data_IF_757870294345
#
_entry.id   IF_757870294345
#
_cell.length_a   1.000
_cell.length_b   1.000
_cell.length_c   1.000
_cell.angle_alpha   90.00
_cell.angle_beta   90.00
_cell.angle_gamma   90.00
#
_symmetry.space_group_name_H-M   'P 1'
#
loop_
_entity.id
_entity.type
_entity.pdbx_description
1 polymer ?
#
# COMPACT_ATOMS: atom_id res chain seq x y z
N UNK A 1 -20.48 -11.62 -14.41
CA UNK A 1 -19.03 -11.35 -14.25
C UNK A 1 -18.56 -9.98 -13.51
N UNK A 2 -17.71 -10.11 -12.41
CA UNK A 2 -17.11 -8.29 -12.35
C UNK A 2 -15.69 -8.96 -13.39
N UNK A 3 -14.92 -7.79 -13.19
CA UNK A 3 -13.98 -7.34 -13.96
C UNK A 3 -13.05 -6.60 -12.93
N UNK A 4 -11.68 -6.75 -12.57
CA UNK A 4 -11.17 -6.68 -11.73
C UNK A 4 -9.85 -5.93 -11.93
N UNK A 5 -9.03 -4.79 -12.29
CA UNK A 5 -7.85 -3.76 -12.89
C UNK A 5 -7.13 -3.73 -11.80
N UNK A 6 -6.21 -4.51 -12.11
CA UNK A 6 -5.23 -4.62 -11.31
C UNK A 6 -3.57 -3.84 -11.32
N UNK A 7 -2.99 -3.38 -10.58
CA UNK A 7 -1.91 -2.49 -10.54
C UNK A 7 -0.49 -3.62 -11.36
N UNK A 8 0.66 -3.61 -10.93
CA UNK A 8 2.07 -3.67 -11.79
C UNK A 8 2.65 -5.07 -11.56
N UNK A 9 3.16 -6.18 -12.32
CA UNK A 9 3.62 -7.34 -12.34
C UNK A 9 5.12 -7.11 -11.17
N UNK A 10 5.60 -6.63 -10.88
CA UNK A 10 6.87 -6.52 -10.39
C UNK A 10 6.38 -5.63 -8.73
N UNK A 11 5.58 -6.01 -8.32
CA UNK A 11 5.25 -4.69 -6.74
C UNK A 11 4.79 -5.60 -6.24
N UNK A 12 5.18 -6.47 -4.75
CA UNK A 12 5.08 -7.22 -4.05
C UNK A 12 3.31 -6.45 -3.41
N UNK A 13 3.52 -5.17 -3.19
CA UNK A 13 2.11 -4.19 -2.87
C UNK A 13 1.19 -4.50 -3.81
N UNK A 14 0.93 -4.14 -5.07
CA UNK A 14 0.24 -4.18 -6.02
C UNK A 14 -0.38 -5.95 -6.13
N UNK A 15 0.18 -6.82 -5.73
CA UNK A 15 -0.10 -8.32 -6.05
C UNK A 15 -0.73 -8.67 -4.63
N UNK A 16 -0.39 -8.00 -3.48
CA UNK A 16 -1.15 -7.85 -2.24
C UNK A 16 -2.79 -7.19 -2.27
N UNK A 17 -2.46 -5.85 -3.08
CA UNK A 17 -4.41 -5.22 -3.14
C UNK A 17 -5.04 -5.91 -4.06
N UNK A 18 -4.31 -6.38 -5.19
CA UNK A 18 -5.60 -7.10 -5.78
C UNK A 18 -5.73 -8.59 -5.49
N UNK A 19 -4.82 -9.49 -4.37
CA UNK A 19 -5.53 -10.75 -3.71
C UNK A 19 -6.23 -10.60 -2.85
N UNK A 20 -6.28 -9.08 -1.74
CA UNK A 20 -7.57 -8.68 -0.74
C UNK A 20 -8.78 -8.54 -1.63
N UNK A 21 -8.33 -8.05 -2.69
CA UNK A 21 -10.02 -7.28 -3.41
C UNK A 21 -10.62 -8.16 -3.87
N UNK A 22 -9.49 -8.96 -4.45
CA UNK A 22 -10.38 -10.29 -5.34
C UNK A 22 -10.89 -10.99 -3.87
N UNK A 23 -10.49 -11.44 -2.70
CA UNK A 23 -11.01 -12.21 -1.36
C UNK A 23 -12.54 -12.05 -1.09
N UNK A 24 -11.97 -10.30 -0.60
CA UNK A 24 -13.37 -9.56 -0.06
C UNK A 24 -14.46 -9.28 -1.25
N UNK A 25 -14.42 -9.42 -3.06
CA UNK A 25 -15.33 -9.24 -4.01
C UNK A 25 -16.19 -10.93 -3.49
N UNK A 26 -14.91 -12.31 -3.54
CA UNK A 26 -15.79 -13.29 -3.58
C UNK A 26 -16.27 -13.38 -2.43
N UNK A 27 -16.24 -12.72 -1.07
CA UNK A 27 -17.02 -13.03 0.14
C UNK A 27 -18.11 -12.29 0.25
N UNK A 28 -18.27 -11.10 -0.63
CA UNK A 28 -19.48 -10.29 -0.27
C UNK A 28 -20.37 -10.08 -2.09
N UNK A 29 -19.41 -10.56 -2.48
CA UNK A 29 -20.64 -9.84 -4.15
C UNK A 29 -20.45 -11.40 -5.24
N UNK A 30 -21.34 -11.74 -5.24
CA UNK A 30 -21.85 -12.67 -6.12
C UNK A 30 -21.10 -12.52 -7.80
N UNK A 31 -20.55 -13.85 -8.15
CA UNK A 31 -20.42 -13.77 -9.58
C UNK A 31 -18.86 -14.06 -9.95
N UNK A 32 -18.67 -14.98 -10.96
CA UNK A 32 -17.43 -14.32 -11.69
C UNK A 32 -16.71 -13.33 -11.45
N UNK A 33 -15.30 -13.47 -11.35
CA UNK A 33 -14.28 -12.82 -11.20
C UNK A 33 -13.26 -12.67 -12.31
N UNK A 34 -12.76 -12.09 -13.12
CA UNK A 34 -11.66 -12.20 -14.06
C UNK A 34 -11.19 -10.12 -13.63
N UNK A 35 -9.90 -11.30 -13.35
CA UNK A 35 -8.66 -9.88 -12.99
C UNK A 35 -8.07 -9.88 -14.30
N UNK A 36 -7.70 -8.60 -14.82
CA UNK A 36 -6.56 -7.78 -15.85
C UNK A 36 -5.90 -7.24 -15.48
N UNK A 37 -4.60 -7.42 -15.76
CA UNK A 37 -3.87 -6.32 -15.11
C UNK A 37 -3.88 -5.14 -16.13
N UNK A 38 -3.70 -4.03 -15.25
CA UNK A 38 -4.25 -2.48 -16.46
C UNK A 38 -3.03 -2.22 -17.50
N UNK A 39 -2.12 -2.78 -17.66
CA UNK A 39 -0.58 -2.78 -18.36
C UNK A 39 -0.97 -3.77 -19.68
N UNK A 40 -1.91 -4.81 -19.47
CA UNK A 40 -2.28 -5.57 -20.79
C UNK A 40 -3.41 -5.20 -21.51
N UNK A 41 -4.12 -4.03 -20.84
CA UNK A 41 -5.41 -3.98 -21.47
C UNK A 41 -5.32 -3.44 -23.02
N UNK A 42 -5.96 -4.25 -24.03
CA UNK A 42 -5.85 -3.59 -25.37
C UNK A 42 -7.81 -3.93 -25.88
N UNK A 43 -7.73 -3.84 -27.07
CA UNK A 43 -9.09 -3.58 -27.64
C UNK A 43 -10.18 -4.47 -27.62
N UNK A 44 -9.54 -6.18 -27.55
CA UNK A 44 -9.94 -7.06 -27.08
C UNK A 44 -10.55 -7.22 -25.56
N UNK A 45 -10.27 -6.86 -24.73
CA UNK A 45 -11.12 -6.09 -23.75
C UNK A 45 -11.90 -5.32 -23.04
N UNK A 46 -12.06 -4.57 -24.12
CA UNK A 46 -13.33 -3.32 -23.96
C UNK A 46 -14.54 -4.66 -24.45
N UNK A 47 -14.68 -5.77 -24.96
CA UNK A 47 -15.92 -6.71 -24.65
C UNK A 47 -15.73 -7.25 -23.60
N UNK A 48 -14.82 -7.54 -23.02
CA UNK A 48 -14.99 -8.30 -21.60
C UNK A 48 -16.05 -7.02 -20.29
N UNK A 49 -15.00 -5.92 -20.61
CA UNK A 49 -15.99 -4.63 -19.77
C UNK A 49 -17.19 -4.66 -19.77
N UNK A 50 -17.80 -5.00 -21.09
CA UNK A 50 -18.94 -4.30 -21.23
C UNK A 50 -20.05 -5.55 -21.19
N UNK A 51 -19.62 -7.02 -21.01
CA UNK A 51 -20.35 -7.73 -20.32
C UNK A 51 -20.11 -8.16 -18.81
N UNK A 52 -19.36 -6.90 -18.50
CA UNK A 52 -19.08 -7.54 -16.98
C UNK A 52 -20.29 -6.28 -16.42
N UNK A 53 -20.98 -6.58 -14.90
CA UNK A 53 -21.77 -5.78 -14.19
C UNK A 53 -20.91 -4.41 -13.35
N UNK A 54 -19.51 -4.46 -13.15
CA UNK A 54 -18.48 -3.56 -13.36
C UNK A 54 -17.46 -4.14 -13.47
N UNK A 55 -16.85 -2.81 -13.80
CA UNK A 55 -14.83 -3.04 -13.90
C UNK A 55 -14.14 -2.28 -12.69
N UNK A 56 -13.58 -2.68 -11.86
CA UNK A 56 -13.39 -2.34 -10.65
C UNK A 56 -12.04 -1.64 -10.38
N UNK A 57 -11.49 -0.86 -10.21
CA UNK A 57 -10.40 -0.20 -10.16
C UNK A 57 -9.91 -0.98 -8.67
N UNK A 58 -8.99 -1.79 -8.68
CA UNK A 58 -8.36 -2.45 -7.57
C UNK A 58 -7.42 -1.42 -6.79
N UNK A 59 -7.68 -0.37 -6.00
CA UNK A 59 -6.95 0.14 -5.05
C UNK A 59 -5.41 1.06 -5.86
N UNK A 60 -4.17 1.23 -4.44
CA UNK A 60 -2.98 1.85 -5.20
C UNK A 60 -2.90 3.07 -5.10
N UNK A 61 -1.87 3.76 -5.53
CA UNK A 61 -1.72 5.19 -5.67
C UNK A 61 -2.19 5.82 -6.59
N UNK A 62 -3.42 5.28 -7.21
CA UNK A 62 -4.33 6.13 -8.58
C UNK A 62 -4.17 7.51 -8.47
N UNK A 63 -4.57 8.16 -7.90
CA UNK A 63 -4.56 9.21 -7.75
C UNK A 63 -3.81 10.48 -8.21
N UNK A 64 -2.73 10.42 -9.07
CA UNK A 64 -2.02 10.99 -9.51
C UNK A 64 -2.28 12.45 -10.74
N UNK A 65 -1.42 13.48 -10.59
CA UNK A 65 -1.75 14.12 -12.13
C UNK A 65 -1.92 13.66 -13.36
N UNK A 66 -1.72 12.41 -14.00
CA UNK A 66 -2.01 11.87 -14.54
C UNK A 66 -2.28 10.60 -14.82
N UNK A 67 -3.41 10.53 -13.46
CA UNK A 67 -4.17 8.85 -13.19
C UNK A 67 -4.81 8.42 -15.33
N UNK A 68 -4.94 9.30 -15.87
CA UNK A 68 -5.84 8.74 -17.49
C UNK A 68 -4.45 9.43 -18.37
N UNK A 69 -4.15 9.20 -19.06
CA UNK A 69 -4.01 7.24 -19.41
C UNK A 69 -2.81 6.75 -18.89
N UNK A 70 -1.87 7.27 -17.95
CA UNK A 70 -1.18 6.61 -17.09
C UNK A 70 -0.93 5.74 -16.39
N UNK A 71 -1.71 5.66 -15.46
CA UNK A 71 -1.93 4.43 -14.16
C UNK A 71 -3.53 3.59 -14.68
N UNK A 72 -4.54 4.24 -15.80
CA UNK A 72 -5.62 3.58 -16.35
C UNK A 72 -5.56 3.75 -17.85
N UNK A 73 -5.37 2.81 -18.75
CA UNK A 73 -5.18 3.37 -19.91
C UNK A 73 -6.72 3.17 -20.60
N UNK A 74 -7.72 3.34 -19.91
CA UNK A 74 -9.19 2.84 -20.31
C UNK A 74 -9.60 4.04 -20.86
N UNK A 75 -10.54 3.59 -22.15
CA UNK A 75 -11.67 4.61 -22.72
C UNK A 75 -12.64 4.61 -22.06
N UNK A 76 -13.03 5.93 -21.54
CA UNK A 76 -14.07 5.39 -20.37
C UNK A 76 -15.24 5.69 -21.29
N UNK A 77 -15.37 6.04 -22.72
CA UNK A 77 -16.67 6.21 -23.64
C UNK A 77 -17.06 5.11 -24.75
N UNK A 78 -16.08 3.92 -24.51
CA UNK A 78 -15.94 2.67 -25.11
C UNK A 78 -16.64 1.40 -23.98
N UNK A 79 -17.02 2.03 -22.62
CA UNK A 79 -16.98 0.73 -21.41
C UNK A 79 -18.83 1.15 -21.15
N UNK A 80 -19.78 0.50 -21.49
CA UNK A 80 -21.18 0.64 -20.94
C UNK A 80 -21.46 -0.07 -19.11
N UNK A 81 -20.57 -0.52 -18.60
CA UNK A 81 -20.91 -1.14 -17.62
C UNK A 81 -20.02 -0.11 -16.53
N UNK A 82 -20.12 -0.43 -14.88
CA UNK A 82 -20.25 0.32 -14.21
C UNK A 82 -18.40 0.60 -13.82
N UNK A 83 -17.57 1.84 -13.81
CA UNK A 83 -16.38 1.68 -13.60
C UNK A 83 -16.13 2.16 -12.07
N UNK A 84 -15.85 1.61 -10.99
CA UNK A 84 -16.34 1.55 -9.66
C UNK A 84 -14.73 1.47 -9.21
N UNK A 85 -14.28 2.58 -8.57
CA UNK A 85 -12.90 2.52 -7.67
C UNK A 85 -12.98 2.06 -6.53
N UNK A 86 -12.16 1.14 -6.39
CA UNK A 86 -11.97 0.78 -4.78
C UNK A 86 -10.91 0.89 -3.86
N UNK A 87 -10.87 1.26 -2.98
CA UNK A 87 -10.12 1.50 -1.98
C UNK A 87 -8.62 2.33 -2.85
N UNK A 88 -8.81 3.37 -3.77
CA UNK A 88 -7.35 3.91 -4.34
C UNK A 88 -7.34 5.25 -3.61
N UNK A 89 -6.28 5.64 -3.72
CA UNK A 89 -5.22 6.34 -3.17
C UNK A 89 -4.95 7.89 -3.78
N UNK A 90 -4.88 8.74 -3.27
CA UNK A 90 -3.76 10.04 -3.45
C UNK A 90 -2.21 9.76 -3.04
N UNK A 91 -1.58 10.22 -4.40
CA UNK A 91 0.07 9.97 -4.28
C UNK A 91 0.82 11.50 -4.86
N UNK A 92 1.48 12.20 -4.14
CA UNK A 92 1.72 13.71 -4.06
C UNK A 92 2.95 13.18 -3.34
N UNK A 93 3.68 14.66 -3.66
CA UNK A 93 5.11 14.98 -3.13
C UNK A 93 4.72 14.91 -1.44
N UNK A 94 5.53 14.45 -0.50
CA UNK A 94 6.08 15.03 1.19
C UNK A 94 5.22 16.00 1.64
N UNK A 95 4.55 16.64 2.23
CA UNK A 95 3.55 17.76 3.03
C UNK A 95 3.05 18.60 1.85
N UNK A 96 2.51 18.17 1.00
CA UNK A 96 1.68 18.43 -0.55
C UNK A 96 0.05 18.20 0.52
N UNK A 97 -0.57 18.90 0.59
CA UNK A 97 -1.81 18.60 1.30
C UNK A 97 -2.82 18.73 -0.11
N UNK A 98 -3.87 17.77 0.23
CA UNK A 98 -5.06 17.40 -1.16
C UNK A 98 -5.46 19.18 -2.05
N UNK A 99 -5.51 20.21 -1.07
CA UNK A 99 -6.09 21.51 -2.05
C UNK A 99 -4.96 22.10 -3.00
N UNK A 100 -3.55 21.62 -2.31
CA UNK A 100 -2.58 21.94 -3.24
C UNK A 100 -2.74 21.29 -4.46
N UNK A 101 -2.82 20.08 -4.70
CA UNK A 101 -3.22 18.66 -5.48
C UNK A 101 -3.60 19.35 -6.89
N UNK A 102 -2.81 19.19 -7.96
CA UNK A 102 -3.87 19.30 -9.47
C UNK A 102 -3.59 18.28 -10.14
N UNK A 103 -4.76 17.96 -10.89
CA UNK A 103 -4.60 17.06 -11.64
C UNK A 103 -4.42 17.39 -13.38
N UNK A 104 -4.13 16.98 -14.33
CA UNK A 104 -4.05 17.25 -15.67
C UNK A 104 -5.58 17.25 -15.82
N UNK A 105 -6.02 17.97 -17.12
CA UNK A 105 -7.43 18.47 -17.17
C UNK A 105 -8.01 16.88 -17.98
N UNK A 106 -7.21 16.19 -18.65
CA UNK A 106 -7.54 14.76 -18.97
C UNK A 106 -7.92 13.68 -18.02
N UNK A 107 -6.86 14.15 -16.69
CA UNK A 107 -7.40 13.39 -15.73
C UNK A 107 -8.00 13.81 -14.44
N UNK A 108 -8.55 14.85 -14.54
CA UNK A 108 -9.45 15.64 -13.66
C UNK A 108 -11.10 15.15 -14.73
N UNK A 109 -11.07 15.30 -16.01
CA UNK A 109 -12.16 14.55 -16.10
C UNK A 109 -12.56 13.47 -16.20
N UNK A 110 -11.32 12.29 -16.58
CA UNK A 110 -11.27 11.04 -16.09
C UNK A 110 -12.32 10.76 -14.88
N UNK A 111 -11.54 11.85 -13.77
CA UNK A 111 -11.70 10.99 -11.84
C UNK A 111 -13.25 11.87 -11.91
N UNK A 112 -13.53 12.73 -12.51
CA UNK A 112 -15.42 13.10 -12.32
C UNK A 112 -16.11 12.19 -13.41
N UNK A 113 -15.73 12.09 -14.13
CA UNK A 113 -16.69 10.84 -15.25
C UNK A 113 -16.97 9.38 -14.18
N UNK A 114 -15.54 8.98 -13.69
CA UNK A 114 -15.77 7.30 -12.88
C UNK A 114 -16.42 7.36 -11.83
N UNK A 115 -16.62 9.01 -11.42
CA UNK A 115 -17.15 9.28 -10.53
C UNK A 115 -19.10 9.16 -10.23
N UNK A 116 -18.88 10.29 -11.19
CA UNK A 116 -20.31 10.18 -11.94
C UNK A 116 -21.15 8.75 -11.96
N UNK A 117 -20.30 7.99 -13.11
CA UNK A 117 -20.97 6.85 -13.54
C UNK A 117 -20.85 5.62 -11.87
N UNK A 118 -20.66 6.15 -11.34
CA UNK A 118 -21.06 5.16 -9.68
C UNK A 118 -21.38 5.63 -9.32
N UNK A 119 -22.76 4.56 -8.32
CA UNK A 119 -23.52 5.07 -6.71
C UNK A 119 -22.57 5.38 -5.90
N UNK A 120 -21.28 4.66 -5.49
CA UNK A 120 -20.82 4.84 -4.17
C UNK A 120 -18.96 4.25 -4.85
N UNK A 121 -18.19 5.32 -4.81
CA UNK A 121 -17.12 4.70 -4.76
C UNK A 121 -16.18 4.66 -3.70
N UNK A 122 -14.95 4.31 -3.42
CA UNK A 122 -14.07 3.87 -2.56
C UNK A 122 -12.50 4.08 -2.34
N UNK A 123 -12.47 4.96 -1.15
CA UNK A 123 -11.13 5.42 -1.20
C UNK A 123 -10.49 4.77 0.02
N UNK A 124 -8.99 4.62 0.43
CA UNK A 124 -8.41 4.24 0.98
C UNK A 124 -7.69 4.88 2.70
N UNK A 125 -8.02 6.47 2.62
CA UNK A 125 -7.30 7.18 3.78
C UNK A 125 -8.45 8.65 3.56
N UNK A 126 -7.82 9.31 4.51
CA UNK A 126 -8.79 10.84 4.70
C UNK A 126 -8.41 11.46 3.65
N UNK A 127 -6.91 11.81 3.15
CA UNK A 127 -6.25 12.66 2.56
C UNK A 127 -7.34 12.22 1.31
N UNK A 128 -7.54 11.24 0.53
CA UNK A 128 -7.91 10.59 -0.74
C UNK A 128 -9.13 11.45 -0.59
N UNK A 129 -9.90 10.73 0.18
CA UNK A 129 -12.06 11.58 0.88
C UNK A 129 -11.18 13.47 0.49
N UNK A 130 -10.81 14.07 1.28
CA UNK A 130 -10.52 15.53 1.28
C UNK A 130 -10.08 15.93 -0.13
N UNK A 131 -9.24 15.23 -1.19
CA UNK A 131 -9.46 15.49 -2.22
C UNK A 131 -10.30 15.69 -3.10
N UNK A 132 -11.56 14.15 -3.04
CA UNK A 132 -12.41 14.34 -3.82
C UNK A 132 -13.70 14.98 -3.67
N UNK A 133 -13.84 15.45 -1.96
CA UNK A 133 -14.53 16.10 -1.66
C UNK A 133 -14.53 17.74 -2.42
N UNK A 134 -13.03 18.15 -1.96
CA UNK A 134 -12.85 19.10 -2.77
C UNK A 134 -13.38 19.43 -3.92
N UNK A 135 -13.56 18.54 -5.02
CA UNK A 135 -14.03 18.62 -6.27
C UNK A 135 -15.02 18.44 -6.22
N UNK A 136 -15.74 18.45 -5.22
CA UNK A 136 -17.50 18.34 -5.34
C UNK A 136 -17.75 17.06 -5.72
N UNK A 137 -17.42 16.17 -5.22
CA UNK A 137 -17.64 14.36 -5.31
C UNK A 137 -18.21 13.60 -3.86
N UNK A 138 -19.79 13.52 -3.88
CA UNK A 138 -19.89 13.42 -2.36
C UNK A 138 -20.19 12.12 -2.47
N UNK A 139 -20.31 11.03 -3.65
CA UNK A 139 -20.51 9.40 -3.37
C UNK A 139 -19.43 8.68 -3.77
N UNK A 140 -18.66 9.26 -2.09
CA UNK A 140 -17.48 8.70 -2.03
C UNK A 140 -16.94 8.17 -0.65
N UNK A 141 -16.80 6.87 -0.04
CA UNK A 141 -16.88 6.61 0.94
C UNK A 141 -14.92 5.96 1.66
N UNK A 142 -14.59 6.21 2.48
CA UNK A 142 -13.47 5.87 2.81
C UNK A 142 -13.54 4.45 3.52
N UNK A 143 -13.64 3.51 3.07
CA UNK A 143 -13.07 1.92 3.34
C UNK A 143 -12.04 1.59 3.64
N UNK A 144 -10.99 2.18 3.54
CA UNK A 144 -9.62 1.54 3.31
C UNK A 144 -8.84 1.45 2.64
N UNK A 145 -7.84 0.60 2.90
CA UNK A 145 -7.43 0.10 1.18
C UNK A 145 -7.59 -1.45 1.61
N UNK A 146 -8.12 -2.22 0.57
CA UNK A 146 -8.42 -3.53 0.29
C UNK A 146 -7.18 -4.50 1.21
N UNK A 147 -5.87 -4.41 1.01
CA UNK A 147 -4.55 -4.87 1.60
C UNK A 147 -4.91 -4.75 3.32
N UNK A 148 -6.22 -3.72 3.85
CA UNK A 148 -6.19 -4.15 5.38
C UNK A 148 -6.70 -4.76 5.81
N UNK A 149 -7.68 -6.04 5.02
CA UNK A 149 -8.51 -6.83 5.24
C UNK A 149 -7.98 -8.15 4.41
N UNK A 150 -7.20 -8.64 5.76
CA UNK A 150 -7.12 -10.49 6.04
C UNK A 150 -8.24 -10.92 6.44
N UNK A 151 -9.22 -11.53 5.98
CA UNK A 151 -10.08 -12.34 6.55
C UNK A 151 -10.25 -13.49 7.14
N UNK A 152 -8.76 -13.97 7.48
CA UNK A 152 -8.53 -14.88 7.98
C UNK A 152 -7.95 -14.21 9.71
N UNK A 153 -7.07 -13.42 9.59
CA UNK A 153 -7.18 -12.51 10.70
C UNK A 153 -8.11 -11.26 11.68
N UNK A 154 -8.81 -11.00 10.58
CA UNK A 154 -9.77 -9.89 10.80
C UNK A 154 -10.41 -9.86 12.32
N UNK A 155 -10.71 -10.92 13.24
CA UNK A 155 -11.47 -10.88 13.88
C UNK A 155 -10.84 -11.14 15.22
N UNK A 156 -9.53 -11.57 14.92
CA UNK A 156 -8.21 -11.35 15.99
C UNK A 156 -7.91 -10.21 17.25
N UNK A 157 -7.77 -10.87 17.94
CA UNK A 157 -7.36 -9.15 18.75
C UNK A 157 -5.68 -9.27 18.59
N UNK A 158 -5.33 -8.44 19.19
CA UNK A 158 -3.72 -7.91 18.84
C UNK A 158 -3.28 -8.33 20.43
N UNK A 159 -1.98 -9.20 19.84
CA UNK A 159 -1.29 -9.81 21.04
C UNK A 159 -0.01 -9.10 20.68
N UNK A 160 0.62 -8.54 21.87
CA UNK A 160 1.79 -7.89 22.13
C UNK A 160 3.36 -8.97 22.29
N UNK A 161 3.92 -9.00 21.38
CA UNK A 161 4.86 -9.79 21.30
C UNK A 161 6.13 -8.98 21.58
N UNK A 162 7.07 -9.61 22.99
CA UNK A 162 7.39 -8.89 24.03
C UNK A 162 8.93 -8.89 23.11
N UNK A 163 9.57 -10.42 22.54
CA UNK A 163 10.55 -10.62 22.15
C UNK A 163 10.12 -10.27 20.44
N UNK A 164 11.10 -9.27 19.91
CA UNK A 164 11.27 -9.25 18.59
C UNK A 164 12.63 -10.45 17.76
N UNK A 165 12.15 -11.50 17.74
CA UNK A 165 13.03 -12.71 17.06
C UNK A 165 13.84 -12.19 15.68
N UNK A 166 12.52 -11.64 14.95
CA UNK A 166 12.35 -11.76 13.41
C UNK A 166 12.02 -10.41 12.93
N UNK A 167 13.16 -9.50 12.51
CA UNK A 167 12.96 -7.81 12.16
C UNK A 167 13.07 -8.07 11.32
N UNK A 168 12.26 -7.45 10.15
CA UNK A 168 12.39 -6.47 8.76
C UNK A 168 12.35 -5.33 8.45
N UNK A 169 13.74 -5.11 7.65
CA UNK A 169 13.71 -3.45 6.81
C UNK A 169 13.62 -3.73 5.62
N UNK A 170 12.37 -2.52 5.29
CA UNK A 170 11.96 -2.58 4.16
C UNK A 170 12.76 -1.41 3.58
N UNK A 171 13.44 -1.64 2.00
CA UNK A 171 13.96 -0.32 1.65
C UNK A 171 13.66 0.67 0.75
N UNK A 172 13.70 2.09 1.10
CA UNK A 172 13.35 3.15 0.28
C UNK A 172 13.08 3.20 -1.08
N UNK A 173 12.63 4.06 -1.50
CA UNK A 173 12.41 3.84 -3.01
C UNK A 173 13.71 4.92 -3.73
N UNK A 174 13.83 5.74 -2.62
CA UNK A 174 14.66 6.45 -3.24
C UNK A 174 16.51 6.22 -1.97
N UNK A 175 17.12 6.69 -2.30
CA UNK A 175 18.62 6.41 -1.38
C UNK A 175 18.11 7.67 -0.09
N UNK A 176 18.34 7.10 0.87
CA UNK A 176 18.19 7.81 1.99
C UNK A 176 19.28 7.46 3.17
N UNK A 177 19.67 8.89 3.59
CA UNK A 177 21.23 8.26 4.21
C UNK A 177 20.97 7.74 5.48
N UNK A 178 19.70 8.07 6.10
CA UNK A 178 19.66 7.75 7.50
C UNK A 178 19.51 6.38 7.35
N UNK A 179 19.26 5.46 6.58
CA UNK A 179 19.10 3.77 6.15
C UNK A 179 20.20 3.31 7.04
N UNK A 180 21.54 3.52 6.68
CA UNK A 180 22.88 2.77 7.41
C UNK A 180 22.73 3.28 9.05
N UNK A 181 22.36 4.34 9.55
CA UNK A 181 21.90 4.65 11.35
C UNK A 181 20.94 4.40 11.76
N UNK A 182 19.91 3.48 10.78
CA UNK A 182 18.64 2.90 11.41
C UNK A 182 18.95 1.80 11.27
N UNK A 183 19.97 1.09 10.27
CA UNK A 183 20.23 -0.37 10.64
C UNK A 183 21.02 -0.64 11.79
N UNK A 184 21.53 -0.16 12.04
CA UNK A 184 22.90 0.10 13.20
C UNK A 184 22.26 0.22 14.43
N UNK A 185 21.23 1.42 14.74
CA UNK A 185 20.52 1.00 15.58
C UNK A 185 19.90 -0.05 16.01
N UNK A 186 18.59 -0.82 15.23
CA UNK A 186 18.41 -1.78 14.89
C UNK A 186 19.15 -3.18 15.20
N UNK A 187 20.74 -3.16 14.93
CA UNK A 187 21.59 -4.31 15.45
C UNK A 187 21.84 -4.31 16.61
N UNK A 188 21.65 -3.14 17.31
CA UNK A 188 22.61 -2.83 18.53
C UNK A 188 21.23 -3.08 19.57
N UNK A 189 19.91 -2.42 18.94
CA UNK A 189 18.72 -3.03 19.73
C UNK A 189 18.44 -4.17 19.98
N UNK A 190 18.30 -5.68 19.06
CA UNK A 190 18.39 -6.77 18.94
C UNK A 190 19.17 -6.99 18.20
N UNK A 191 20.46 -7.68 19.44
CA UNK A 191 21.80 -8.10 19.01
C UNK A 191 21.29 -9.48 18.58
N UNK A 192 20.56 -9.91 19.15
CA UNK A 192 20.41 -12.24 19.16
C UNK A 192 18.97 -12.19 17.80
N UNK A 193 18.34 -10.85 17.10
CA UNK A 193 17.31 -11.43 16.13
C UNK A 193 17.68 -11.97 15.03
N UNK A 194 16.99 -12.54 14.24
CA UNK A 194 17.24 -12.66 12.79
C UNK A 194 17.02 -11.15 12.13
N UNK A 195 17.90 -10.81 11.32
CA UNK A 195 17.79 -9.64 10.41
C UNK A 195 17.29 -9.61 9.00
N UNK A 196 16.45 -9.13 8.21
CA UNK A 196 15.90 -9.31 6.93
C UNK A 196 16.06 -7.99 6.05
N UNK A 197 16.28 -7.27 4.96
CA UNK A 197 16.43 -6.60 4.36
C UNK A 197 15.29 -6.90 3.32
N UNK A 198 14.51 -6.25 3.46
CA UNK A 198 13.21 -6.84 2.19
C UNK A 198 13.69 -5.89 0.62
N UNK A 199 13.69 -6.23 -0.33
CA UNK A 199 13.56 -5.31 -1.58
C UNK A 199 12.24 -5.92 -2.33
N UNK A 200 11.40 -4.97 -2.21
CA UNK A 200 10.39 -4.79 -2.67
C UNK A 200 10.08 -4.09 -4.53
N UNK A 201 11.28 -3.79 -4.89
CA UNK A 201 11.81 -3.99 -6.38
C UNK A 201 12.66 -4.52 -6.67
N UNK A 202 13.22 -4.89 -7.58
CA UNK A 202 14.38 -5.60 -8.05
C UNK A 202 15.33 -5.05 -8.12
N UNK A 203 16.88 -5.88 -7.69
CA UNK A 203 18.03 -4.49 -7.58
C UNK A 203 18.78 -3.40 -8.15
N UNK A 204 17.63 -3.56 -9.40
CA UNK A 204 18.14 -2.31 -10.41
C UNK A 204 16.74 -2.08 -11.23
N UNK A 205 15.89 -1.40 -11.15
CA UNK A 205 14.65 -0.91 -10.72
C UNK A 205 14.54 -0.41 -12.44
N UNK A 206 15.27 0.14 -13.24
CA UNK A 206 15.10 0.57 -14.77
C UNK A 206 16.62 0.25 -15.00
N UNK A 207 16.62 0.39 -16.51
CA UNK A 207 18.01 0.40 -17.15
C UNK A 207 18.04 2.04 -17.35
N UNK A 208 17.96 3.15 -16.28
CA UNK A 208 18.25 4.66 -16.12
C UNK A 208 19.19 5.05 -15.54
N UNK A 209 20.03 6.45 -15.34
CA UNK A 209 20.39 6.95 -14.40
C UNK A 209 19.95 6.67 -13.18
N UNK A 210 19.09 7.36 -12.87
CA UNK A 210 18.57 6.81 -11.27
C UNK A 210 18.67 5.32 -11.38
N UNK A 211 18.24 4.09 -11.93
CA UNK A 211 18.61 2.61 -11.85
C UNK A 211 19.87 2.39 -11.47
N UNK A 212 21.28 3.32 -12.30
CA UNK A 212 22.24 2.74 -12.16
C UNK A 212 22.85 3.26 -10.73
N UNK A 213 21.95 4.61 -10.26
CA UNK A 213 22.27 4.90 -8.82
C UNK A 213 21.75 4.38 -7.54
N UNK A 214 20.79 3.73 -8.23
CA UNK A 214 20.12 3.03 -7.17
C UNK A 214 20.50 1.77 -6.61
N UNK A 215 20.96 0.73 -7.75
CA UNK A 215 21.84 0.00 -7.75
C UNK A 215 23.61 -0.28 -6.71
N UNK A 216 24.20 1.03 -7.27
CA UNK A 216 24.81 1.32 -6.19
C UNK A 216 24.82 1.68 -4.97
N UNK A 217 23.77 2.46 -4.88
CA UNK A 217 23.56 2.71 -3.16
C UNK A 217 22.99 0.89 -2.97
N UNK A 218 22.17 0.26 -3.62
CA UNK A 218 21.88 -1.00 -2.52
C UNK A 218 23.30 -1.63 -1.95
N UNK A 219 24.17 -2.07 -3.20
CA UNK A 219 25.44 -2.52 -3.24
C UNK A 219 25.92 -1.85 -1.76
N UNK A 220 26.12 -0.76 -1.90
CA UNK A 220 26.40 -0.45 -0.08
C UNK A 220 25.74 -0.76 0.79
N UNK A 221 24.35 -0.66 0.76
CA UNK A 221 23.78 -0.92 1.55
C UNK A 221 23.81 -2.42 1.93
N UNK A 222 23.78 -3.16 1.38
CA UNK A 222 24.50 -5.17 1.53
C UNK A 222 25.18 -5.05 1.91
N UNK A 223 26.12 -4.43 1.62
CA UNK A 223 27.79 -4.41 2.27
C UNK A 223 27.71 -4.28 4.01
N UNK A 224 27.36 -2.78 4.17
CA UNK A 224 27.08 -2.49 5.30
C UNK A 224 26.33 -3.26 6.44
N UNK A 225 24.77 -3.91 5.89
CA UNK A 225 24.16 -4.43 6.72
C UNK A 225 24.50 -6.08 6.71
N UNK A 226 25.26 -6.70 5.48
CA UNK A 226 25.37 -7.78 5.85
C UNK A 226 26.69 -8.30 6.94
N UNK A 227 27.64 -6.95 6.93
CA UNK A 227 28.85 -7.32 7.42
C UNK A 227 28.30 -7.08 9.36
N UNK A 228 26.85 -6.77 9.86
CA UNK A 228 26.01 -6.78 10.49
C UNK A 228 25.20 -7.75 10.98
N UNK A 229 25.08 -9.17 10.36
CA UNK A 229 24.13 -10.34 10.42
C UNK A 229 23.07 -10.05 9.98
N UNK A 230 22.85 -9.00 8.73
CA UNK A 230 21.61 -8.68 7.88
C UNK A 230 21.38 -9.82 6.95
N UNK A 231 20.02 -10.39 6.62
CA UNK A 231 20.01 -11.23 5.57
C UNK A 231 19.39 -9.95 4.56
N UNK A 232 19.65 -10.75 2.92
CA UNK A 232 18.88 -9.67 2.31
C UNK A 232 17.83 -10.71 1.32
N UNK A 233 16.66 -10.47 0.88
CA UNK A 233 15.22 -11.17 0.49
C UNK A 233 14.97 -10.06 -0.43
N UNK A 234 15.01 -10.67 -1.56
CA UNK A 234 14.41 -10.40 -3.18
C UNK A 234 12.94 -10.94 -3.29
N UNK A 235 11.89 -10.26 -2.87
CA UNK A 235 10.47 -10.64 -2.97
C UNK A 235 9.58 -9.89 -3.88
N UNK A 236 10.25 -9.05 -5.14
CA UNK A 236 9.69 -8.51 -5.99
C UNK A 236 9.04 -9.05 -6.87
N UNK A 237 8.86 -10.69 -6.52
CA UNK A 237 8.50 -11.09 -7.89
C UNK A 237 7.38 -12.07 -7.91
N UNK A 238 6.52 -11.26 -6.64
CA UNK A 238 5.49 -11.93 -6.36
C UNK A 238 5.22 -12.14 -4.90
N UNK A 239 3.43 -12.86 -4.50
CA UNK A 239 2.98 -12.41 -3.36
C UNK A 239 3.67 -13.50 -2.60
N UNK A 240 3.99 -14.76 -2.98
CA UNK A 240 4.27 -15.72 -2.19
C UNK A 240 5.51 -15.69 -1.37
N UNK A 241 6.26 -15.21 -2.18
CA UNK A 241 7.71 -14.57 -1.60
C UNK A 241 7.88 -13.56 -0.52
N UNK A 242 6.69 -12.20 -0.93
CA UNK A 242 6.24 -11.30 0.42
C UNK A 242 5.43 -12.42 1.61
N UNK A 243 4.91 -12.94 1.45
CA UNK A 243 3.75 -13.28 2.51
C UNK A 243 5.16 -14.47 3.52
N UNK A 244 5.60 -15.13 2.56
CA UNK A 244 6.90 -16.14 3.44
C UNK A 244 7.70 -15.67 3.97
N UNK A 245 7.98 -14.02 3.75
CA UNK A 245 9.12 -12.99 4.71
C UNK A 245 7.94 -12.85 5.27
N UNK A 246 7.03 -11.73 5.67
CA UNK A 246 6.36 -11.28 6.43
C UNK A 246 5.35 -12.53 7.01
N UNK A 247 5.01 -13.19 6.95
CA UNK A 247 4.50 -14.21 7.60
C UNK A 247 5.15 -14.65 8.92
N UNK A 248 7.05 -14.49 9.31
CA UNK A 248 7.63 -14.41 10.22
C UNK A 248 7.98 -13.46 10.20
N UNK A 249 7.87 -12.05 10.18
CA UNK A 249 8.25 -10.74 10.68
C UNK A 249 7.66 -10.17 12.17
N UNK A 250 7.87 -10.36 13.07
CA UNK A 250 7.85 -9.71 14.53
C UNK A 250 7.57 -8.37 14.70
N UNK A 251 8.88 -7.52 14.00
CA UNK A 251 9.07 -6.44 13.64
C UNK A 251 8.99 -5.74 12.35
N UNK A 252 8.89 -5.29 11.81
CA UNK A 252 8.54 -4.35 10.67
C UNK A 252 8.87 -3.61 10.83
N UNK A 253 10.30 -2.63 10.03
CA UNK A 253 10.61 -0.84 10.34
C UNK A 253 10.93 -0.85 8.61
N UNK A 254 10.11 0.29 8.07
CA UNK A 254 10.95 0.94 6.97
C UNK A 254 10.04 1.34 5.94
N UNK A 255 10.28 1.58 4.98
CA UNK A 255 9.40 2.53 3.95
C UNK A 255 8.26 2.04 2.86
N UNK A 256 8.43 0.93 3.23
CA UNK A 256 6.98 0.29 2.26
C UNK A 256 5.48 0.14 2.75
N UNK A 257 4.54 0.87 1.98
CA UNK A 257 3.43 0.95 3.16
C UNK A 257 2.70 -0.02 2.63
N UNK A 258 2.80 -0.94 1.39
CA UNK A 258 1.67 -1.99 1.87
C UNK A 258 2.74 -3.78 2.71
N UNK A 259 4.02 -3.33 2.98
CA UNK A 259 4.55 -4.25 4.32
C UNK A 259 4.29 -3.71 5.07
N UNK A 260 3.96 -2.46 5.71
CA UNK A 260 3.17 -1.45 6.73
C UNK A 260 1.52 -2.37 7.13
N UNK A 261 1.09 -2.40 5.89
CA UNK A 261 -0.37 -2.40 6.10
C UNK A 261 -0.29 -4.40 6.57
N UNK A 262 0.74 -4.80 5.36
CA UNK A 262 0.99 -6.32 5.71
C UNK A 262 0.76 -6.49 7.35
N UNK A 263 1.69 -5.92 7.43
CA UNK A 263 2.56 -6.70 9.09
C UNK A 263 0.91 -6.39 9.65
N UNK A 264 -0.09 -4.29 10.20
CA UNK A 264 -0.76 -4.91 10.99
C UNK A 264 -2.03 -5.75 10.63
N UNK A 265 -1.86 -5.86 9.53
CA UNK A 265 -3.76 -6.98 8.90
C UNK A 265 -2.82 -8.49 9.74
N UNK A 266 -1.93 -8.62 9.97
CA UNK A 266 -1.46 -9.92 10.28
C UNK A 266 -0.98 -9.67 11.93
N UNK A 267 -1.69 -8.47 12.75
CA UNK A 267 -1.07 -8.29 13.38
C UNK A 267 0.43 -8.00 14.25
N UNK A 268 1.24 -7.56 13.58
CA UNK A 268 2.58 -7.60 14.02
C UNK A 268 3.16 -6.47 14.24
N UNK A 269 3.95 -6.08 14.73
CA UNK A 269 4.58 -4.60 14.56
C UNK A 269 5.17 -3.79 14.05
N UNK A 270 4.72 -3.28 13.46
CA UNK A 270 5.23 -2.03 11.78
C UNK A 270 5.36 -0.45 12.20
N UNK A 271 5.88 -0.23 12.06
CA UNK A 271 6.85 1.05 12.00
C UNK A 271 6.65 2.16 10.42
N UNK A 272 6.35 2.96 9.50
CA UNK A 272 6.28 3.22 8.62
C UNK A 272 7.11 4.48 8.31
N UNK A 273 8.09 4.57 7.32
CA UNK A 273 8.79 5.74 7.37
C UNK A 273 8.33 6.24 5.85
N UNK A 274 7.68 7.48 6.21
CA UNK A 274 7.06 8.07 5.19
C UNK A 274 7.76 8.41 4.18
N UNK A 275 8.24 8.31 2.95
CA UNK A 275 8.64 9.11 1.76
C UNK A 275 7.35 9.95 0.89
N UNK A 276 6.16 9.75 0.79
CA UNK A 276 5.02 10.63 0.15
C UNK A 276 4.01 10.82 0.88
N UNK A 277 2.79 11.21 0.70
CA UNK A 277 1.56 11.50 0.86
C UNK A 277 0.81 10.10 1.15
N UNK A 278 1.52 8.74 0.43
CA UNK A 278 0.41 7.41 0.49
C UNK A 278 0.53 6.86 1.74
N UNK A 279 2.06 6.70 2.70
CA UNK A 279 2.24 6.50 3.82
C UNK A 279 1.53 6.92 4.78
N UNK A 280 1.12 8.82 4.60
CA UNK A 280 0.76 9.87 5.58
C UNK A 280 -0.31 9.71 5.73
N UNK A 281 -1.34 9.45 4.63
CA UNK A 281 -2.73 9.26 4.47
C UNK A 281 -3.05 7.71 5.24
N UNK A 282 -1.60 6.55 5.00
CA UNK A 282 -2.09 5.19 5.91
C UNK A 282 -1.86 5.38 6.92
N UNK A 283 -0.86 5.89 7.54
CA UNK A 283 -0.80 6.20 9.58
C UNK A 283 -1.60 7.12 10.08
N UNK A 284 -1.80 7.96 9.23
CA UNK A 284 -3.12 9.00 9.54
C UNK A 284 -4.69 8.17 9.83
N UNK A 285 -4.85 7.38 8.52
CA UNK A 285 -6.11 6.79 9.19
C UNK A 285 -5.97 5.39 9.82
N UNK A 286 -4.96 4.78 10.00
CA UNK A 286 -4.56 3.52 10.81
C UNK A 286 -4.50 3.90 11.98
N UNK A 287 -3.59 5.28 12.25
CA UNK A 287 -3.21 5.65 13.32
C UNK A 287 -1.60 4.94 13.81
N UNK A 288 -0.71 5.73 13.85
CA UNK A 288 0.61 5.41 14.73
C UNK A 288 1.65 6.20 14.42
N UNK A 289 2.52 6.21 14.73
CA UNK A 289 3.61 7.43 14.79
C UNK A 289 4.05 8.01 13.55
N UNK A 290 4.15 9.01 13.22
CA UNK A 290 4.10 9.77 12.14
C UNK A 290 5.57 10.47 11.47
N UNK A 291 6.65 9.40 10.94
CA UNK A 291 7.87 9.22 10.76
C UNK A 291 8.32 9.48 9.84
N UNK A 292 8.70 10.87 9.49
CA UNK A 292 9.21 11.21 7.38
C UNK A 292 11.03 11.26 7.73
N UNK A 293 10.55 10.22 5.92
CA UNK A 293 12.17 10.53 5.40
C UNK A 293 13.07 11.74 5.48
N UNK A 294 14.43 11.12 5.80
CA UNK A 294 15.05 12.34 6.02
C UNK A 294 14.91 13.33 7.71
N UNK A 295 14.05 13.54 8.27
CA UNK A 295 14.54 13.68 10.01
C UNK A 295 15.19 13.48 10.44
N UNK A 296 15.83 11.98 10.39
CA UNK A 296 17.02 11.47 10.80
C UNK A 296 16.45 10.04 11.65
N UNK A 297 17.68 9.84 11.88
CA UNK A 297 17.45 7.76 12.77
C UNK A 297 16.86 8.12 13.65
N UNK A 298 17.05 8.53 14.50
CA UNK A 298 17.30 8.83 16.45
C UNK A 298 14.97 8.91 16.82
N UNK A 299 14.50 9.41 15.82
CA UNK A 299 13.26 9.77 15.46
C UNK A 299 12.48 7.95 15.43
N UNK A 300 13.44 7.10 14.83
CA UNK A 300 12.54 5.60 14.10
C UNK A 300 13.37 4.91 15.11
N UNK A 301 14.52 4.94 15.72
CA UNK A 301 14.74 4.73 16.87
C UNK A 301 13.76 4.54 18.22
N UNK A 302 13.92 5.44 18.40
CA UNK A 302 13.00 6.17 19.41
C UNK A 302 11.39 5.94 19.62
N UNK A 303 10.92 5.52 18.21
CA UNK A 303 9.56 4.87 18.13
C UNK A 303 9.47 3.46 18.14
N UNK A 304 11.06 2.49 18.15
CA UNK A 304 10.86 1.14 17.96
C UNK A 304 10.97 1.22 19.36
N UNK A 305 11.90 1.97 20.52
CA UNK A 305 11.36 1.89 21.96
C UNK A 305 10.35 1.75 22.46
N UNK A 306 9.64 3.19 22.15
CA UNK A 306 7.88 3.36 22.29
C UNK A 306 7.27 2.72 22.29
N UNK A 307 6.99 1.42 21.18
CA UNK A 307 6.55 0.08 21.15
C UNK A 307 6.72 -0.85 21.83
N UNK A 308 7.74 -1.17 22.80
CA UNK A 308 8.11 -2.06 23.53
C UNK A 308 7.16 -1.33 25.20
N UNK A 309 8.10 -0.07 25.07
CA UNK A 309 7.50 0.50 25.96
C UNK A 309 6.09 0.75 26.64
N UNK A 310 5.17 1.23 25.55
CA UNK A 310 3.35 1.04 25.32
C UNK A 310 3.03 -0.09 25.10
N UNK A 311 4.10 -1.54 25.19
CA UNK A 311 3.43 -2.91 24.81
C UNK A 311 2.33 -3.11 22.93
N UNK A 312 2.85 -2.40 22.47
CA UNK A 312 2.51 -2.37 21.32
C UNK A 312 1.30 -1.58 20.96
N UNK A 313 0.62 -0.32 21.94
CA UNK A 313 -0.76 -0.09 21.95
C UNK A 313 -1.07 0.81 20.50
N UNK A 314 -0.10 1.39 19.82
CA UNK A 314 -0.03 2.13 18.65
C UNK A 314 -0.69 0.88 17.36
N UNK A 315 -0.24 -0.33 17.72
CA UNK A 315 -0.49 -1.31 16.90
C UNK A 315 -2.11 -2.08 16.73
N UNK A 316 -2.45 -1.79 18.39
CA UNK A 316 -3.39 -2.48 18.77
C UNK A 316 -4.39 -1.58 18.29
N UNK A 317 -4.52 0.08 18.59
CA UNK A 317 -4.79 0.97 17.89
C UNK A 317 -5.28 0.93 16.55
N UNK A 318 -4.01 0.46 15.68
CA UNK A 318 -4.20 0.12 14.36
C UNK A 318 -5.06 -0.73 13.88
N UNK A 319 -5.18 -2.37 14.64
CA UNK A 319 -5.50 -3.50 14.56
C UNK A 319 -7.52 -3.26 14.91
N UNK A 320 -7.78 -2.16 15.57
CA UNK A 320 -8.90 -1.89 16.34
C UNK A 320 -9.87 -1.30 14.90
N UNK A 321 -8.80 -0.23 14.33
CA UNK A 321 -9.42 0.97 13.18
C UNK A 321 -9.53 0.28 11.74
N UNK A 322 -9.11 -0.59 11.72
CA UNK A 322 -9.38 -1.95 10.51
C UNK A 322 -10.78 -2.60 10.93
N UNK A 323 -10.83 -2.97 11.98
CA UNK A 323 -11.73 -3.97 12.33
C UNK A 323 -13.42 -3.28 12.38
N UNK A 324 -12.98 -1.84 12.75
CA UNK A 324 -13.95 -0.60 12.77
C UNK A 324 -13.62 -0.10 11.48
N UNK A 325 -13.34 -0.22 10.74
CA UNK A 325 -13.83 0.67 9.22
C UNK A 325 -14.57 -0.68 8.11
N UNK A 326 -14.04 -2.08 8.66
CA UNK A 326 -14.61 -2.90 7.97
C UNK A 326 -16.05 -3.26 7.66
N UNK A 327 -16.77 -2.95 8.16
CA UNK A 327 -18.53 -2.62 8.05
C UNK A 327 -18.46 -1.67 7.04
N UNK A 328 -17.87 -0.47 6.85
CA UNK A 328 -17.44 0.03 5.87
C UNK A 328 -17.86 -0.15 4.49
N UNK A 329 -16.33 -1.01 4.15
CA UNK A 329 -16.29 -1.76 3.36
C UNK A 329 -17.19 -2.62 2.61
N UNK A 330 -17.67 -3.24 3.55
CA UNK A 330 -18.56 -4.29 3.27
C UNK A 330 -19.79 -3.69 2.32
N UNK A 331 -21.02 -2.24 3.18
CA UNK A 331 -21.41 -1.54 2.16
C UNK A 331 -21.24 -1.00 1.46
N UNK A 332 -20.09 -0.88 1.02
CA UNK A 332 -19.21 -0.48 -0.17
C UNK A 332 -19.83 -1.38 -1.00
N UNK A 333 -19.20 -2.71 -0.84
CA UNK A 333 -19.32 -4.08 -1.50
C UNK A 333 -20.63 -4.48 -2.38
N UNK A 334 -21.59 -3.75 -1.16
CA UNK A 334 -22.79 -4.34 -1.56
C UNK A 334 -23.41 -2.99 -2.11
N UNK A 335 -22.91 -2.21 -3.01
CA UNK A 335 -23.42 -0.86 -3.87
C UNK A 335 -22.92 -1.75 -5.35
N UNK A 336 -22.68 -2.71 -5.33
CA UNK A 336 -22.28 -2.97 -7.16
C UNK A 336 -23.96 -4.14 -7.62
#
# INVERSE_FOLDING_TARGET
MLVTLTGAYRNAGDHLIGDRARALLRKHVDGEIVNIARRDINESHYEIFNKARAVILCGGPAYQPQIFPKVFPIDLDRITSNVVPMGLGFKAKLGQTPAEFKFSEPAEAFVREVHTRTKLSSVRDGLTLELLNGMGLSNVSMTGCPAWYDLDNLGRDYEFNAGAEHITFSLPAKPQPDTFKILAGLTKMFPNAQKTIAMHHGWRPAKTAHGNAMLRWHMRVFAFATARGWQVAPIADGLGKFKALYDHTDLHVGYRVHAHIYSLSQQSASLLINEDTRGVGQVTALGGKMLMAGEGAAGVLDAVAEHFDTQGSAVRGSTERIKATYPTMVEFLGSF
#
